data_IF_734415912791
#
_entry.id   IF_734415912791
#
_cell.length_a   1.000
_cell.length_b   1.000
_cell.length_c   1.000
_cell.angle_alpha   90.00
_cell.angle_beta   90.00
_cell.angle_gamma   90.00
#
_symmetry.space_group_name_H-M   'P 1'
#
loop_
_entity.id
_entity.type
_entity.pdbx_description
1 polymer ?
#
# COMPACT_ATOMS: atom_id res chain seq x y z
N UNK A 1 -11.30 -10.64 -6.56
CA UNK A 1 -10.75 -9.76 -6.26
C UNK A 1 -9.78 -8.83 -7.32
N UNK A 2 -9.14 -7.96 -6.93
CA UNK A 2 -8.31 -7.00 -7.98
C UNK A 2 -6.98 -6.49 -7.55
N UNK A 3 -6.50 -6.75 -8.37
CA UNK A 3 -5.15 -6.51 -7.80
C UNK A 3 -4.85 -4.94 -8.71
N UNK A 4 -4.35 -3.89 -7.73
CA UNK A 4 -3.71 -2.93 -7.92
C UNK A 4 -2.18 -2.25 -7.13
N UNK A 5 -1.78 -1.51 -8.53
CA UNK A 5 -0.12 -1.24 -8.17
C UNK A 5 -0.23 0.23 -7.71
N UNK A 6 0.69 0.31 -6.64
CA UNK A 6 0.83 1.40 -6.47
C UNK A 6 2.31 1.88 -6.15
N UNK A 7 3.00 3.21 -7.18
CA UNK A 7 4.43 3.63 -6.72
C UNK A 7 4.22 4.89 -5.09
N UNK A 8 4.97 4.45 -4.47
CA UNK A 8 4.66 4.58 -3.58
C UNK A 8 6.32 5.53 -2.68
N UNK A 9 6.33 6.21 -1.49
CA UNK A 9 7.95 6.47 -1.10
C UNK A 9 8.34 5.43 -0.02
N UNK A 10 7.37 4.44 0.16
CA UNK A 10 7.85 3.54 1.14
C UNK A 10 9.28 2.75 0.79
N UNK A 11 10.29 3.85 1.63
CA UNK A 11 12.03 2.76 1.18
C UNK A 11 12.79 2.42 1.72
N UNK A 12 12.10 2.00 3.24
CA UNK A 12 12.77 1.23 4.27
C UNK A 12 12.21 0.14 5.04
N UNK A 13 12.83 -0.48 5.57
CA UNK A 13 12.14 -1.09 6.97
C UNK A 13 11.24 -0.12 7.93
N UNK A 14 11.86 0.72 8.35
CA UNK A 14 10.76 1.05 9.45
C UNK A 14 10.28 1.58 8.40
N UNK A 15 9.69 2.41 7.43
CA UNK A 15 8.69 2.67 6.66
C UNK A 15 7.76 1.51 6.52
N UNK A 16 7.86 0.25 6.03
CA UNK A 16 7.11 -0.79 5.93
C UNK A 16 6.48 -0.98 7.58
N UNK A 17 7.11 -0.86 8.27
CA UNK A 17 6.77 -1.53 9.64
C UNK A 17 5.64 -0.30 10.38
N UNK A 18 5.80 0.83 9.56
CA UNK A 18 4.81 1.79 9.75
C UNK A 18 3.75 1.83 9.43
N UNK A 19 3.24 1.41 7.52
CA UNK A 19 2.29 0.50 7.24
C UNK A 19 1.60 -0.88 7.28
N UNK A 20 2.55 -1.47 7.59
CA UNK A 20 2.22 -2.67 8.21
C UNK A 20 0.61 -3.12 8.89
N UNK A 21 0.52 -2.64 10.39
CA UNK A 21 -0.16 -2.52 11.25
C UNK A 21 -1.52 -1.58 10.52
N UNK A 22 -1.35 -0.68 9.56
CA UNK A 22 -2.26 -0.06 8.79
C UNK A 22 -3.69 -0.73 7.79
N UNK A 23 -2.39 -1.39 7.25
CA UNK A 23 -2.95 -2.52 5.92
C UNK A 23 -3.48 -3.54 6.60
N UNK A 24 -2.99 -4.13 8.07
CA UNK A 24 -3.29 -5.55 8.30
C UNK A 24 -4.71 -5.06 8.62
N UNK A 25 -4.97 -3.77 9.40
CA UNK A 25 -6.06 -3.47 9.94
C UNK A 25 -7.03 -3.29 9.10
N UNK A 26 -7.07 -2.86 7.50
CA UNK A 26 -8.43 -2.59 6.30
C UNK A 26 -8.45 -4.25 6.29
N UNK A 27 -9.70 -4.39 6.50
CA UNK A 27 -10.32 -5.72 6.27
C UNK A 27 -10.87 -6.04 4.67
N UNK A 28 -10.87 -4.93 4.02
CA UNK A 28 -10.83 -4.93 2.59
C UNK A 28 -9.98 -5.49 1.79
N UNK A 29 -8.77 -5.66 2.26
CA UNK A 29 -7.42 -6.02 1.74
C UNK A 29 -7.05 -7.11 2.27
N UNK A 30 -7.08 -8.32 0.84
CA UNK A 30 -6.95 -9.76 1.26
C UNK A 30 -5.17 -9.73 1.03
N UNK A 31 -4.73 -9.13 0.70
CA UNK A 31 -3.26 -9.49 0.85
C UNK A 31 -2.65 -8.17 0.21
N UNK A 32 -0.89 -7.55 0.66
CA UNK A 32 -0.57 -6.88 0.18
C UNK A 32 1.08 -7.17 0.36
N UNK A 33 1.59 -6.35 -0.52
CA UNK A 33 3.40 -6.41 -0.58
C UNK A 33 4.17 -5.11 -0.87
N UNK A 34 5.12 -5.03 -1.02
CA UNK A 34 5.63 -3.85 -1.25
C UNK A 34 7.23 -4.19 -1.66
N UNK A 35 7.65 -3.65 -3.39
CA UNK A 35 8.59 -4.21 -3.75
C UNK A 35 9.82 -3.04 -3.44
N UNK A 36 10.57 -3.14 -2.39
CA UNK A 36 11.30 -2.49 -2.12
C UNK A 36 12.78 -2.40 -2.97
N UNK A 37 13.10 -3.46 -3.95
CA UNK A 37 13.83 -3.53 -4.68
C UNK A 37 14.01 -2.21 -5.87
N UNK A 38 12.55 -2.22 -5.98
CA UNK A 38 12.31 -1.23 -7.34
C UNK A 38 11.92 0.37 -6.80
N UNK A 39 12.80 0.97 -7.66
CA UNK A 39 13.17 2.54 -7.87
C UNK A 39 11.55 3.39 -7.00
N UNK A 40 10.64 2.91 -7.51
CA UNK A 40 9.09 3.52 -7.50
C UNK A 40 8.70 2.66 -6.03
N UNK A 41 9.30 1.55 -5.36
CA UNK A 41 8.56 0.64 -4.34
C UNK A 41 6.96 0.70 -4.28
N UNK A 42 6.72 0.06 -5.27
CA UNK A 42 5.64 -0.48 -5.83
C UNK A 42 4.95 -1.20 -4.52
N UNK A 43 3.99 -0.67 -4.57
CA UNK A 43 2.78 -1.41 -3.53
C UNK A 43 1.73 -2.41 -4.43
N UNK A 44 1.54 -3.58 -4.29
CA UNK A 44 0.44 -4.00 -4.74
C UNK A 44 -0.67 -4.65 -3.90
N UNK A 45 -1.74 -3.93 -3.92
CA UNK A 45 -2.64 -4.47 -3.26
C UNK A 45 -3.65 -5.34 -3.69
N UNK A 46 -4.04 -7.00 -3.07
CA UNK A 46 -5.49 -7.30 -3.39
C UNK A 46 -6.35 -7.32 -2.84
N UNK A 47 -7.34 -6.56 -3.18
CA UNK A 47 -8.39 -6.37 -2.33
C UNK A 47 -9.79 -6.88 -3.10
N UNK A 48 -11.10 -6.79 -2.57
CA UNK A 48 -12.19 -7.18 -3.55
C UNK A 48 -13.00 -5.74 -3.64
N UNK A 49 -12.91 -4.81 -3.28
CA UNK A 49 -13.44 -3.65 -2.91
C UNK A 49 -13.17 -2.63 -2.84
N UNK A 50 -11.85 -2.38 -2.71
CA UNK A 50 -10.95 -0.83 -2.98
C UNK A 50 -10.66 -0.22 -4.06
N UNK A 51 -11.40 1.06 -4.22
CA UNK A 51 -10.67 1.73 -5.56
C UNK A 51 -9.23 2.05 -4.74
N UNK A 52 -8.65 2.98 -5.88
CA UNK A 52 -7.26 3.42 -6.09
C UNK A 52 -7.86 4.92 -4.59
N UNK A 53 -8.36 5.16 -5.06
CA UNK A 53 -8.60 6.29 -3.89
C UNK A 53 -8.29 5.86 -2.24
N UNK A 54 -9.56 4.98 -2.29
CA UNK A 54 -9.38 4.02 -0.89
C UNK A 54 -7.98 3.96 -0.19
N UNK A 55 -6.95 3.26 -1.05
CA UNK A 55 -5.64 2.36 -0.91
C UNK A 55 -4.85 3.44 -0.21
N UNK A 56 -4.99 5.57 -1.16
CA UNK A 56 -4.25 5.94 -1.20
C UNK A 56 -4.86 6.58 -0.03
N UNK A 57 -5.86 7.00 0.47
CA UNK A 57 -6.11 7.57 1.88
C UNK A 57 -5.97 6.47 3.05
N UNK A 58 -5.65 5.24 3.32
CA UNK A 58 -5.44 4.33 3.80
C UNK A 58 -3.72 4.38 4.36
N UNK A 59 -3.10 4.49 2.72
CA UNK A 59 -1.67 5.28 2.68
C UNK A 59 -0.87 6.17 3.80
N UNK A 60 -2.12 7.37 3.30
CA UNK A 60 -1.68 8.66 4.10
C UNK A 60 -2.14 8.67 5.23
N UNK A 61 -2.92 7.46 6.08
CA UNK A 61 -3.29 7.51 7.46
C UNK A 61 -1.65 7.21 7.98
N UNK A 62 -1.06 6.31 7.48
CA UNK A 62 0.12 5.84 7.63
C UNK A 62 1.75 6.92 7.41
N UNK A 63 1.37 8.31 6.84
CA UNK A 63 2.33 9.20 6.52
C UNK A 63 2.98 8.52 5.63
N UNK A 64 2.31 8.07 4.22
CA UNK A 64 3.14 8.16 2.92
C UNK A 64 2.31 8.34 2.23
N UNK A 65 2.82 8.54 0.87
CA UNK A 65 2.07 8.46 -0.13
C UNK A 65 2.10 7.28 -1.10
N UNK A 66 0.62 7.06 -2.24
CA UNK A 66 1.00 5.63 -3.07
C UNK A 66 0.10 6.84 -3.96
N UNK A 67 0.39 6.54 -5.71
CA UNK A 67 -0.28 7.08 -6.58
C UNK A 67 -0.27 6.16 -7.15
N UNK A 68 -1.36 5.92 -8.00
CA UNK A 68 -1.30 4.49 -8.71
C UNK A 68 -0.54 4.27 -10.16
N UNK A 69 -0.09 3.37 -10.23
CA UNK A 69 0.89 3.13 -11.64
C UNK A 69 0.52 3.26 -12.87
#
# INVERSE_FOLDING_TARGET
MKTQKFKTNINCGNCLAKVTPILNAEPRINSWEVDLKSDDRILTIESEDMSAEDVFKTVIKAGFVAKPE
#
